data_IF_303054541879
#
_entry.id   IF_303054541879
#
_cell.length_a   1.000
_cell.length_b   1.000
_cell.length_c   1.000
_cell.angle_alpha   90.00
_cell.angle_beta   90.00
_cell.angle_gamma   90.00
#
_symmetry.space_group_name_H-M   'P 1'
#
loop_
_entity.id
_entity.type
_entity.pdbx_description
1 polymer ?
#
# COMPACT_ATOMS: atom_id res chain seq x y z
N UNK A 1 22.37 -25.35 0.51
CA UNK A 1 22.42 -24.63 1.75
C UNK A 1 22.61 -24.92 2.65
N UNK A 2 20.84 -25.61 3.23
CA UNK A 2 21.24 -26.50 4.73
C UNK A 2 22.27 -27.06 4.91
N UNK A 3 22.64 -28.40 4.02
CA UNK A 3 23.76 -29.46 4.17
C UNK A 3 24.84 -28.56 4.08
N UNK A 4 25.12 -27.31 3.58
CA UNK A 4 26.39 -26.40 3.70
C UNK A 4 26.27 -25.91 5.16
N UNK A 5 25.52 -25.59 5.67
CA UNK A 5 25.45 -25.30 6.82
C UNK A 5 25.53 -25.85 7.56
N UNK A 6 25.16 -27.52 7.53
CA UNK A 6 25.66 -28.55 8.59
C UNK A 6 27.01 -28.94 8.43
N UNK A 7 27.33 -28.91 7.31
CA UNK A 7 28.93 -29.16 7.17
C UNK A 7 30.03 -27.97 7.73
N UNK A 8 29.35 -26.96 8.43
CA UNK A 8 30.23 -25.51 8.47
C UNK A 8 30.82 -24.49 7.37
N UNK A 9 29.96 -24.36 6.56
CA UNK A 9 30.26 -22.84 5.77
C UNK A 9 29.70 -22.13 6.54
N UNK A 10 30.49 -20.88 5.91
CA UNK A 10 30.16 -19.73 6.35
C UNK A 10 29.04 -18.80 5.35
N UNK A 11 28.28 -18.84 6.05
CA UNK A 11 27.59 -17.68 4.96
C UNK A 11 27.95 -16.00 4.86
N UNK A 12 27.31 -15.47 3.83
CA UNK A 12 27.37 -13.91 4.02
C UNK A 12 26.42 -13.56 4.98
N UNK A 13 26.34 -12.25 5.45
CA UNK A 13 25.93 -11.41 6.34
C UNK A 13 24.23 -11.28 6.43
N UNK A 14 23.79 -11.41 7.48
CA UNK A 14 22.48 -11.41 7.86
C UNK A 14 22.14 -10.24 7.65
N UNK A 15 21.46 -9.17 6.68
CA UNK A 15 21.32 -7.27 7.18
C UNK A 15 19.84 -7.41 8.14
N UNK A 16 20.40 -7.09 8.94
CA UNK A 16 19.26 -6.44 9.91
C UNK A 16 18.85 -4.87 9.76
N UNK A 17 17.71 -4.23 9.47
CA UNK A 17 17.30 -2.83 9.93
C UNK A 17 16.38 -2.71 11.17
N UNK A 18 16.98 -1.72 11.56
CA UNK A 18 16.53 -1.23 12.96
C UNK A 18 16.14 0.47 12.53
N UNK A 19 14.65 0.70 12.61
CA UNK A 19 13.77 1.88 12.81
C UNK A 19 14.26 2.49 13.98
N UNK A 20 14.66 3.56 14.21
CA UNK A 20 15.07 4.34 15.54
C UNK A 20 14.18 5.52 15.26
N UNK A 21 13.66 6.40 16.71
CA UNK A 21 13.76 7.47 16.99
C UNK A 21 15.07 8.74 16.90
N UNK A 22 15.20 9.59 16.80
CA UNK A 22 16.42 10.73 16.77
C UNK A 22 17.12 10.79 17.93
N UNK A 23 16.28 10.44 19.54
CA UNK A 23 16.79 10.53 20.85
C UNK A 23 17.88 8.87 20.70
N UNK A 24 17.36 7.80 20.29
CA UNK A 24 17.86 6.82 20.22
C UNK A 24 19.44 6.64 19.43
N UNK A 25 19.46 7.01 17.82
CA UNK A 25 20.99 7.49 17.68
C UNK A 25 21.83 8.34 18.17
N UNK A 26 21.31 9.03 19.04
CA UNK A 26 22.28 9.96 19.57
C UNK A 26 22.74 9.02 21.12
N UNK A 27 22.21 8.62 21.47
CA UNK A 27 22.91 7.23 22.67
C UNK A 27 23.27 6.08 22.33
N UNK A 28 23.28 5.49 20.87
CA UNK A 28 23.92 4.42 20.47
C UNK A 28 25.22 5.28 19.85
N UNK A 29 25.33 6.05 19.50
CA UNK A 29 26.78 6.90 18.79
C UNK A 29 28.01 7.20 19.91
N UNK A 30 26.90 6.89 21.32
CA UNK A 30 28.26 6.87 22.76
C UNK A 30 28.26 6.06 23.46
N UNK A 31 28.05 4.80 22.57
CA UNK A 31 27.90 3.45 23.34
C UNK A 31 29.36 3.33 23.05
N UNK A 32 30.26 2.78 23.97
CA UNK A 32 31.61 2.36 24.21
C UNK A 32 31.84 1.07 23.89
N UNK A 33 30.79 0.16 23.70
CA UNK A 33 31.01 -1.07 23.30
C UNK A 33 30.27 -2.04 23.10
N UNK A 34 30.21 -3.27 22.34
CA UNK A 34 29.29 -3.93 21.95
C UNK A 34 27.75 -4.27 22.82
N UNK A 35 28.21 -4.47 24.16
CA UNK A 35 27.48 -5.08 25.04
C UNK A 35 26.44 -3.79 25.35
N UNK A 36 26.81 -2.49 25.48
CA UNK A 36 25.89 -1.70 25.44
C UNK A 36 24.42 -1.53 24.08
N UNK A 37 25.20 -1.81 22.62
CA UNK A 37 24.62 -2.22 21.63
C UNK A 37 23.10 -3.38 21.99
N UNK A 38 23.91 -4.37 22.44
CA UNK A 38 23.18 -6.04 22.83
C UNK A 38 22.01 -5.35 23.60
N UNK A 39 22.13 -4.76 24.59
CA UNK A 39 21.04 -4.49 25.52
C UNK A 39 19.95 -2.95 24.90
N UNK A 40 20.46 -2.41 24.07
CA UNK A 40 19.48 -1.47 23.47
C UNK A 40 18.58 -2.71 22.54
N UNK A 41 19.31 -3.25 21.68
CA UNK A 41 18.58 -4.41 20.96
C UNK A 41 17.61 -4.93 21.57
N UNK A 42 17.53 -5.42 22.84
CA UNK A 42 17.14 -5.88 23.61
C UNK A 42 15.88 -5.70 24.34
N UNK A 43 15.53 -3.71 24.28
CA UNK A 43 14.58 -3.34 24.81
C UNK A 43 13.98 -2.38 23.28
N UNK A 44 14.74 -2.63 22.07
CA UNK A 44 13.98 -2.14 20.75
C UNK A 44 12.74 -3.21 20.67
N UNK A 45 11.29 -2.79 20.15
CA UNK A 45 10.11 -3.20 19.70
C UNK A 45 10.56 -4.37 18.57
N UNK A 46 10.49 -5.28 18.23
CA UNK A 46 10.82 -6.24 17.75
C UNK A 46 10.28 -5.67 16.24
N UNK A 47 8.57 -5.22 16.48
CA UNK A 47 8.10 -4.68 14.99
C UNK A 47 9.13 -3.82 14.60
N UNK A 48 9.99 -2.97 14.89
CA UNK A 48 10.89 -1.76 14.53
C UNK A 48 12.28 -2.64 14.10
N UNK A 49 12.16 -4.25 13.68
CA UNK A 49 13.26 -4.68 13.45
C UNK A 49 12.93 -5.43 12.25
N UNK A 50 14.01 -5.47 10.86
CA UNK A 50 13.55 -5.73 10.15
C UNK A 50 14.18 -6.63 9.52
N UNK A 51 14.37 -7.71 8.64
CA UNK A 51 15.15 -8.95 7.75
C UNK A 51 15.83 -7.70 6.30
N UNK A 52 16.75 -6.82 6.31
CA UNK A 52 16.98 -6.47 4.84
C UNK A 52 17.01 -7.35 3.94
N UNK A 53 18.23 -8.13 4.06
CA UNK A 53 19.21 -9.65 3.80
C UNK A 53 19.16 -10.80 4.40
N UNK A 54 18.81 -11.86 3.72
CA UNK A 54 19.22 -13.08 4.22
C UNK A 54 18.01 -14.16 5.24
N UNK A 55 16.75 -13.67 4.15
CA UNK A 55 15.83 -14.70 4.67
C UNK A 55 15.83 -15.70 4.22
N UNK A 56 16.45 -16.07 3.25
CA UNK A 56 16.64 -17.56 2.62
C UNK A 56 17.65 -17.94 3.72
N UNK A 57 18.51 -17.29 3.52
CA UNK A 57 20.06 -17.76 5.35
C UNK A 57 19.30 -17.88 6.49
N UNK A 58 18.18 -16.97 7.23
CA UNK A 58 17.80 -17.34 7.94
C UNK A 58 16.67 -18.74 8.30
N UNK A 59 15.89 -19.21 7.30
CA UNK A 59 15.33 -19.92 6.96
C UNK A 59 16.16 -21.49 6.82
N UNK A 60 17.45 -21.56 6.00
CA UNK A 60 18.16 -22.20 6.08
C UNK A 60 18.66 -22.96 7.49
N UNK A 61 19.26 -21.68 8.37
CA UNK A 61 19.32 -21.89 9.60
C UNK A 61 18.35 -22.17 10.70
N UNK A 62 17.55 -21.57 10.37
CA UNK A 62 16.25 -22.73 11.42
C UNK A 62 16.26 -23.73 11.06
N UNK A 63 16.10 -24.32 9.67
CA UNK A 63 16.12 -25.68 9.40
C UNK A 63 16.94 -26.96 9.63
N UNK A 64 18.24 -26.34 9.72
CA UNK A 64 19.36 -26.81 10.34
C UNK A 64 19.09 -27.45 11.57
N UNK A 65 19.09 -26.36 12.34
CA UNK A 65 18.51 -26.05 13.69
C UNK A 65 17.63 -26.87 14.26
N UNK A 66 16.44 -27.36 13.63
CA UNK A 66 15.78 -28.60 13.59
C UNK A 66 16.03 -30.13 13.26
N UNK A 67 16.97 -29.89 12.23
CA UNK A 67 17.23 -31.44 12.21
C UNK A 67 18.60 -31.77 13.36
N UNK A 68 19.19 -31.48 14.41
CA UNK A 68 19.78 -31.71 15.42
C UNK A 68 21.16 -31.74 15.37
N UNK A 69 21.32 -31.28 14.12
CA UNK A 69 22.96 -30.17 13.49
C UNK A 69 22.86 -29.00 14.16
N UNK A 70 23.51 -29.01 15.01
CA UNK A 70 23.27 -27.59 15.30
C UNK A 70 24.95 -26.84 14.76
N UNK A 71 24.37 -25.94 14.04
CA UNK A 71 25.50 -25.31 13.25
C UNK A 71 26.33 -24.44 14.41
N UNK A 72 27.69 -24.20 14.21
CA UNK A 72 27.99 -22.83 15.32
C UNK A 72 28.01 -21.66 15.50
N UNK A 73 26.53 -20.95 15.68
CA UNK A 73 25.93 -19.76 15.42
C UNK A 73 27.27 -18.89 15.93
N UNK A 74 28.19 -19.18 17.02
CA UNK A 74 29.15 -18.00 16.93
C UNK A 74 30.06 -17.70 16.17
N UNK A 75 29.92 -17.78 14.28
CA UNK A 75 30.37 -17.71 13.47
C UNK A 75 29.34 -16.77 12.28
N UNK A 76 28.01 -16.93 12.80
CA UNK A 76 27.28 -16.21 12.55
C UNK A 76 27.50 -14.53 12.13
N UNK A 77 28.06 -13.99 10.79
CA UNK A 77 27.44 -12.56 11.06
C UNK A 77 26.41 -11.59 10.74
N UNK A 78 26.00 -11.12 11.28
CA UNK A 78 24.63 -9.69 11.29
C UNK A 78 25.42 -8.55 11.65
N UNK A 79 24.93 -8.20 10.29
CA UNK A 79 24.93 -6.48 10.37
C UNK A 79 24.07 -5.41 10.45
N UNK A 80 24.23 -4.97 11.10
CA UNK A 80 23.01 -3.79 11.90
C UNK A 80 22.86 -2.62 11.09
N UNK A 81 21.92 -2.15 10.14
CA UNK A 81 21.55 -1.01 10.16
C UNK A 81 20.79 -0.20 10.52
N UNK A 82 20.87 0.92 11.33
CA UNK A 82 20.44 1.91 12.42
C UNK A 82 19.67 2.84 11.27
N UNK A 83 18.55 3.25 11.28
CA UNK A 83 18.19 4.31 10.83
C UNK A 83 17.00 5.22 11.13
N UNK A 84 16.83 6.29 11.19
CA UNK A 84 15.73 7.43 11.72
C UNK A 84 14.41 7.45 10.71
N UNK A 85 14.75 6.67 9.66
CA UNK A 85 13.70 7.07 8.57
C UNK A 85 13.84 5.05 7.92
N UNK A 86 12.38 4.62 7.89
CA UNK A 86 12.23 3.74 7.23
C UNK A 86 12.52 3.58 5.34
N UNK A 87 12.96 4.76 5.21
CA UNK A 87 13.55 5.18 3.65
C UNK A 87 15.25 4.36 3.38
N UNK A 88 15.84 4.99 4.61
CA UNK A 88 16.62 4.78 4.50
C UNK A 88 17.23 3.10 4.35
N UNK A 89 16.59 2.39 5.15
CA UNK A 89 16.16 0.65 5.33
C UNK A 89 16.47 0.35 3.77
N UNK A 90 14.94 0.66 3.40
CA UNK A 90 13.91 0.67 1.99
C UNK A 90 15.54 0.33 0.75
N UNK A 91 16.60 1.88 0.87
CA UNK A 91 17.39 1.77 0.18
C UNK A 91 18.45 1.11 -0.16
N UNK A 92 18.99 0.80 1.11
CA UNK A 92 20.04 -0.27 1.69
C UNK A 92 19.28 -1.51 0.92
N UNK A 93 18.32 -2.20 1.10
CA UNK A 93 17.31 -3.54 0.91
C UNK A 93 17.59 -3.24 -0.50
N UNK A 94 17.63 -2.62 -1.25
CA UNK A 94 17.60 -2.73 -3.07
C UNK A 94 19.01 -2.55 -3.40
N UNK A 95 19.79 -1.68 -3.14
CA UNK A 95 21.20 -2.04 -3.60
C UNK A 95 21.59 -3.18 -3.28
N UNK A 96 21.39 -3.99 -2.38
CA UNK A 96 21.54 -5.42 -1.46
C UNK A 96 21.31 -6.66 -2.50
N UNK A 97 20.12 -6.70 -2.94
CA UNK A 97 19.36 -7.53 -3.90
C UNK A 97 19.69 -7.50 -5.04
N UNK A 98 20.94 -6.15 -5.37
CA UNK A 98 21.27 -6.29 -6.97
C UNK A 98 22.34 -7.21 -7.66
N UNK A 99 21.24 -8.04 -8.49
CA UNK A 99 22.05 -9.07 -9.58
C UNK A 99 21.36 -10.60 -8.83
N UNK A 100 21.00 -10.97 -7.86
CA UNK A 100 20.04 -11.88 -7.25
C UNK A 100 18.61 -12.02 -8.20
N UNK A 101 18.64 -13.47 -8.30
CA UNK A 101 17.25 -14.17 -9.16
C UNK A 101 15.87 -13.19 -8.14
N UNK A 102 15.23 -12.64 -8.80
CA UNK A 102 14.12 -11.68 -8.21
C UNK A 102 13.37 -12.92 -7.80
N UNK A 103 12.91 -12.25 -6.21
CA UNK A 103 11.58 -12.84 -5.74
C UNK A 103 10.42 -12.29 -6.91
N UNK A 104 8.80 -12.84 -6.49
CA UNK A 104 8.10 -11.79 -6.86
C UNK A 104 8.14 -10.75 -6.12
N UNK A 105 7.86 -9.62 -7.16
CA UNK A 105 8.26 -8.15 -6.70
C UNK A 105 7.11 -8.11 -5.87
N UNK A 106 5.99 -8.67 -5.54
CA UNK A 106 4.79 -8.35 -4.62
C UNK A 106 5.37 -8.78 -3.40
N UNK A 107 6.18 -10.12 -3.13
CA UNK A 107 7.12 -10.25 -1.37
C UNK A 107 8.01 -9.33 -1.51
N UNK A 108 9.10 -8.92 -2.45
CA UNK A 108 9.94 -7.93 -2.52
C UNK A 108 9.58 -6.67 -1.71
N UNK A 109 8.20 -5.95 -2.15
CA UNK A 109 7.90 -5.25 -1.41
C UNK A 109 6.66 -5.09 -0.61
N UNK A 110 6.18 -6.65 -0.31
CA UNK A 110 5.65 -6.30 0.95
C UNK A 110 6.54 -6.44 2.13
N UNK A 111 7.88 -7.09 2.01
CA UNK A 111 8.88 -6.73 3.03
C UNK A 111 9.59 -5.58 2.75
N UNK A 112 10.30 -4.44 2.35
CA UNK A 112 10.27 -3.21 2.06
C UNK A 112 9.07 -2.71 2.95
N UNK A 113 8.06 -2.57 2.75
CA UNK A 113 7.15 -1.45 3.13
C UNK A 113 6.26 -2.30 4.29
N UNK A 114 6.36 -3.29 5.04
CA UNK A 114 5.94 -3.76 6.21
C UNK A 114 5.84 -2.75 7.20
N UNK A 115 6.77 -2.24 7.56
CA UNK A 115 6.75 -0.54 8.13
C UNK A 115 5.86 -0.14 8.14
N UNK A 116 5.35 0.48 6.68
CA UNK A 116 4.56 1.17 5.81
C UNK A 116 3.11 0.73 6.62
N UNK A 117 2.76 -0.80 5.98
CA UNK A 117 1.37 -1.34 6.85
C UNK A 117 1.76 -1.16 8.23
N UNK A 118 2.58 -1.74 8.87
CA UNK A 118 2.52 -1.25 10.38
C UNK A 118 1.98 -0.06 10.83
N UNK A 119 2.65 1.35 10.09
CA UNK A 119 1.99 2.54 10.21
C UNK A 119 0.81 2.36 9.66
N UNK A 120 0.47 2.08 8.58
CA UNK A 120 -1.09 2.46 8.52
C UNK A 120 -2.10 1.33 9.28
N UNK A 121 -1.56 0.40 9.70
CA UNK A 121 -2.24 -0.14 10.88
C UNK A 121 -2.67 0.50 12.12
N UNK A 122 -1.46 1.09 12.22
CA UNK A 122 -1.64 2.23 13.67
C UNK A 122 -2.29 3.17 13.70
N UNK A 123 -2.12 3.69 12.34
CA UNK A 123 -3.30 4.96 12.17
C UNK A 123 -4.93 4.66 11.95
N UNK A 124 -5.35 3.82 11.02
CA UNK A 124 -6.26 3.17 10.90
C UNK A 124 -7.15 2.57 11.48
N UNK A 125 -6.06 1.79 12.78
CA UNK A 125 -6.57 0.94 13.60
C UNK A 125 -7.83 0.00 13.02
N UNK A 126 -8.76 -0.02 13.50
CA UNK A 126 -9.79 -1.08 13.37
C UNK A 126 -10.83 -0.43 11.60
N UNK A 127 -10.40 0.83 11.52
CA UNK A 127 -11.31 1.02 10.07
C UNK A 127 -10.35 -0.25 8.90
N UNK A 128 -9.22 -0.63 8.86
CA UNK A 128 -8.32 -1.36 7.84
C UNK A 128 -8.22 -2.99 8.83
N UNK A 129 -8.31 -3.85 7.55
CA UNK A 129 -7.90 -5.38 8.35
C UNK A 129 -6.69 -5.49 6.61
N UNK A 130 -5.85 -5.39 6.94
CA UNK A 130 -4.51 -5.86 6.17
C UNK A 130 -4.51 -7.77 6.33
N UNK A 131 -4.36 -8.28 4.74
CA UNK A 131 -4.15 -9.68 4.43
C UNK A 131 -2.89 -9.98 4.18
N UNK A 132 -1.87 -10.29 4.75
CA UNK A 132 -0.69 -10.74 4.57
C UNK A 132 -0.47 -11.70 3.32
N UNK A 133 0.25 -11.87 2.36
CA UNK A 133 0.33 -12.70 1.01
C UNK A 133 0.13 -14.15 1.06
N UNK A 134 0.22 -14.69 2.78
CA UNK A 134 0.54 -16.09 2.68
C UNK A 134 -1.22 -16.50 3.13
N UNK A 135 -1.87 -15.65 3.35
CA UNK A 135 -3.64 -15.58 3.44
C UNK A 135 -4.58 -16.09 2.97
N UNK A 136 -5.12 -17.37 2.41
CA UNK A 136 -5.95 -17.35 1.35
C UNK A 136 -7.27 -16.31 1.40
N UNK A 137 -7.38 -15.66 2.90
CA UNK A 137 -8.45 -14.99 2.61
C UNK A 137 -8.74 -13.72 1.61
N UNK A 138 -9.67 -13.66 1.50
CA UNK A 138 -10.72 -12.68 0.07
C UNK A 138 -11.04 -11.49 0.99
N UNK A 139 -11.18 -10.39 0.22
CA UNK A 139 -11.92 -9.04 1.03
C UNK A 139 -13.83 -9.78 0.73
N UNK A 140 -14.24 -9.89 2.10
CA UNK A 140 -15.81 -9.68 2.30
C UNK A 140 -16.24 -8.56 2.41
N UNK A 141 -15.70 -7.30 3.00
CA UNK A 141 -16.03 -6.49 3.52
C UNK A 141 -15.51 -5.03 3.31
N UNK A 142 -16.26 -3.74 3.39
CA UNK A 142 -15.18 -2.73 2.98
C UNK A 142 -14.09 -3.03 4.08
N UNK A 143 -12.85 -1.97 3.68
CA UNK A 143 -11.99 -2.02 4.49
C UNK A 143 -10.71 -3.13 4.51
N UNK A 144 -11.05 -3.70 3.71
CA UNK A 144 -10.26 -5.44 3.70
C UNK A 144 -9.40 -5.59 2.99
N UNK A 145 -7.78 -5.84 2.62
CA UNK A 145 -7.22 -5.49 1.55
C UNK A 145 -6.06 -6.52 1.31
N UNK A 146 -5.39 -6.90 0.67
CA UNK A 146 -4.30 -8.00 0.68
C UNK A 146 -2.60 -6.55 0.74
N UNK A 147 -2.01 -7.11 1.41
CA UNK A 147 -0.82 -5.89 1.60
C UNK A 147 -0.04 -5.52 0.17
N UNK A 148 -0.13 -6.35 -0.93
CA UNK A 148 0.18 -6.05 -1.84
C UNK A 148 -0.57 -4.82 -2.62
N UNK A 149 -1.68 -5.02 -2.81
CA UNK A 149 -2.67 -3.84 -3.24
C UNK A 149 -1.99 -2.60 -1.99
N UNK A 150 -2.35 -2.45 -0.88
CA UNK A 150 -2.09 -1.42 0.01
C UNK A 150 -0.77 -0.55 -0.95
N UNK A 151 0.07 -1.95 -0.96
CA UNK A 151 2.01 -1.19 -1.97
C UNK A 151 1.54 -1.05 -3.32
N UNK A 152 0.87 -1.77 -3.88
CA UNK A 152 0.69 -0.95 -5.01
C UNK A 152 0.26 0.41 -5.36
N UNK A 153 -0.88 0.71 -4.24
CA UNK A 153 -2.26 1.73 -4.63
C UNK A 153 -1.08 3.21 -3.81
N UNK A 154 -0.21 2.63 -2.82
CA UNK A 154 1.02 3.74 -2.59
C UNK A 154 2.21 4.22 -3.83
N UNK A 155 2.73 3.06 -4.68
CA UNK A 155 3.42 3.50 -5.44
C UNK A 155 2.45 4.52 -6.77
N UNK A 156 1.24 3.88 -7.11
CA UNK A 156 0.45 4.88 -7.64
C UNK A 156 -0.10 6.23 -7.24
N UNK A 157 -0.23 6.30 -5.91
CA UNK A 157 -0.29 7.66 -5.02
C UNK A 157 1.01 8.44 -5.42
N UNK A 158 1.96 7.99 -4.70
CA UNK A 158 3.06 8.51 -4.98
C UNK A 158 3.76 9.28 -6.64
N UNK A 159 3.59 8.25 -7.28
CA UNK A 159 3.86 8.41 -8.78
C UNK A 159 2.65 9.30 -9.50
N UNK A 160 1.89 9.70 -8.60
CA UNK A 160 0.66 10.63 -9.31
C UNK A 160 -0.32 9.92 -10.12
N UNK A 161 0.15 8.84 -10.74
CA UNK A 161 -0.25 8.02 -11.99
C UNK A 161 -1.40 7.03 -11.45
N UNK A 162 -2.21 6.49 -12.65
CA UNK A 162 -3.64 5.74 -12.27
C UNK A 162 -2.76 3.83 -12.49
N UNK A 163 -1.48 4.03 -13.55
CA UNK A 163 -0.84 3.15 -13.91
C UNK A 163 0.85 3.10 -13.84
N UNK A 164 1.34 2.09 -13.13
CA UNK A 164 2.59 1.66 -13.29
C UNK A 164 3.25 0.39 -14.04
N UNK A 165 4.09 0.36 -14.90
CA UNK A 165 4.76 -0.66 -15.78
C UNK A 165 5.65 -1.64 -14.62
N UNK A 166 5.26 -2.23 -14.35
CA UNK A 166 6.36 -3.18 -13.10
C UNK A 166 6.65 -4.37 -14.07
N UNK A 167 6.57 -4.29 -15.45
CA UNK A 167 6.79 -5.73 -15.83
C UNK A 167 8.39 -5.86 -16.40
N UNK A 168 9.00 -4.54 -17.00
CA UNK A 168 10.48 -4.28 -16.83
C UNK A 168 11.61 -4.31 -15.99
N UNK A 169 13.00 -4.70 -16.39
CA UNK A 169 14.08 -4.71 -15.11
C UNK A 169 14.45 -3.36 -14.84
N UNK A 170 14.08 -2.37 -15.93
CA UNK A 170 14.40 -1.00 -15.79
C UNK A 170 12.93 -0.09 -15.09
N UNK A 171 11.84 -0.28 -15.56
CA UNK A 171 10.55 -0.43 -14.73
C UNK A 171 10.82 -0.98 -13.40
N UNK A 172 11.40 -1.66 -13.15
CA UNK A 172 11.70 -2.34 -11.22
C UNK A 172 12.62 -1.30 -10.64
N UNK A 173 13.54 -0.86 -11.47
CA UNK A 173 14.75 0.81 -10.65
C UNK A 173 13.42 1.75 -11.09
N UNK A 174 13.06 1.84 -11.79
CA UNK A 174 11.70 3.22 -11.53
C UNK A 174 10.90 3.15 -10.42
N UNK A 175 10.54 1.90 -10.10
CA UNK A 175 9.57 1.71 -9.16
C UNK A 175 10.56 1.79 -7.83
N UNK A 176 11.80 1.49 -7.75
CA UNK A 176 12.53 1.32 -6.33
C UNK A 176 12.99 3.03 -6.41
N UNK A 177 13.15 3.22 -7.63
CA UNK A 177 13.44 4.83 -7.04
C UNK A 177 12.38 5.91 -6.71
N UNK A 178 11.06 5.89 -7.55
CA UNK A 178 10.07 6.21 -7.23
C UNK A 178 9.40 5.86 -5.79
N UNK A 179 9.75 4.63 -5.43
CA UNK A 179 9.79 4.27 -3.86
C UNK A 179 10.42 4.81 -2.88
N UNK A 180 11.75 5.25 -3.49
CA UNK A 180 12.72 5.82 -2.59
C UNK A 180 12.94 7.14 -2.57
N UNK A 181 11.96 7.91 -3.45
CA UNK A 181 11.82 9.33 -3.35
C UNK A 181 10.20 9.71 -2.59
N UNK A 182 9.41 8.53 -2.73
CA UNK A 182 7.57 8.78 -1.99
C UNK A 182 8.26 8.39 -0.60
N UNK A 183 8.51 7.63 -0.60
CA UNK A 183 9.19 7.91 1.33
C UNK A 183 10.17 8.35 1.44
N UNK A 184 10.93 9.55 1.16
CA UNK A 184 11.49 10.40 1.41
C UNK A 184 11.35 11.69 2.23
N UNK A 185 9.58 11.55 2.08
CA UNK A 185 9.04 12.80 2.92
C UNK A 185 7.73 12.81 3.67
N UNK A 186 8.01 12.35 5.33
CA UNK A 186 6.66 11.58 6.48
C UNK A 186 5.51 12.24 5.60
N UNK A 187 5.26 13.31 5.18
CA UNK A 187 3.89 14.12 4.75
C UNK A 187 3.25 13.49 3.74
N UNK A 188 4.60 12.53 2.40
CA UNK A 188 3.78 12.07 1.53
C UNK A 188 3.00 10.60 2.24
N UNK A 189 3.43 9.97 3.15
CA UNK A 189 2.83 9.13 3.73
C UNK A 189 1.57 9.33 4.55
N UNK A 190 1.48 10.54 5.26
CA UNK A 190 0.26 10.88 5.60
C UNK A 190 -0.90 10.81 4.91
N UNK A 191 -0.51 11.76 3.68
CA UNK A 191 -1.43 12.36 2.76
C UNK A 191 -2.05 10.76 2.08
N UNK A 192 -0.97 9.74 2.07
CA UNK A 192 -1.85 8.40 1.30
C UNK A 192 -2.46 7.48 2.06
N UNK A 193 -2.02 7.66 4.12
CA UNK A 193 -3.11 7.38 4.94
C UNK A 193 -4.47 7.91 5.00
N UNK A 194 -4.07 9.23 5.15
CA UNK A 194 -5.65 10.02 4.52
C UNK A 194 -6.60 9.47 3.18
N UNK A 195 -5.91 9.47 2.51
CA UNK A 195 -6.27 9.03 0.81
C UNK A 195 -6.77 7.50 1.24
N UNK A 196 -6.30 6.74 1.90
CA UNK A 196 -6.74 5.10 2.01
C UNK A 196 -7.62 5.20 3.03
N UNK A 197 -7.83 6.51 4.11
CA UNK A 197 -9.26 6.20 5.16
C UNK A 197 -10.56 6.59 4.09
N UNK A 198 -10.32 7.87 3.08
CA UNK A 198 -11.35 8.27 2.46
C UNK A 198 -12.05 6.98 1.63
N UNK A 199 -10.64 5.88 1.50
CA UNK A 199 -11.63 5.37 -0.01
C UNK A 199 -12.12 4.62 0.84
N UNK A 200 -11.96 4.19 2.26
CA UNK A 200 -12.91 3.24 3.03
C UNK A 200 -14.35 3.70 3.52
N UNK A 201 -14.34 4.99 4.00
CA UNK A 201 -15.52 5.74 4.27
C UNK A 201 -16.43 5.72 3.08
N UNK A 202 -16.10 5.78 1.53
CA UNK A 202 -16.40 5.49 0.65
C UNK A 202 -17.01 4.36 -0.07
N UNK A 203 -16.01 3.65 0.15
CA UNK A 203 -16.51 1.86 0.18
C UNK A 203 -17.75 1.38 1.04
N UNK A 204 -17.38 2.12 2.84
CA UNK A 204 -18.58 1.66 3.37
C UNK A 204 -19.77 2.40 2.79
N UNK A 205 -20.15 3.68 2.35
CA UNK A 205 -20.98 4.16 2.22
C UNK A 205 -21.77 3.47 0.33
N UNK A 206 -21.13 3.19 -0.54
CA UNK A 206 -21.50 2.47 -0.93
C UNK A 206 -22.12 0.86 -0.97
N UNK A 207 -21.25 0.51 -0.03
CA UNK A 207 -21.37 -1.04 -0.05
C UNK A 207 -22.63 -1.23 1.08
N UNK A 208 -23.16 -0.07 1.45
CA UNK A 208 -24.94 -0.24 2.13
C UNK A 208 -26.00 -0.55 0.69
N UNK A 209 -25.43 -0.18 -0.07
CA UNK A 209 -26.40 -1.01 -1.57
C UNK A 209 -25.62 -2.46 -1.67
N UNK A 210 -25.71 -3.62 -0.97
CA UNK A 210 -25.35 -4.93 -0.75
C UNK A 210 -26.86 -5.43 -1.02
N UNK A 211 -26.64 -6.65 -2.12
CA UNK A 211 -27.83 -7.37 -2.00
C UNK A 211 -28.32 -8.01 -1.03
N UNK A 212 -29.19 -7.64 -0.27
CA UNK A 212 -29.89 -8.83 1.01
C UNK A 212 -30.90 -9.94 -0.31
N UNK A 213 -30.25 -11.11 -0.74
CA UNK A 213 -30.62 -12.21 -1.06
C UNK A 213 -30.88 -12.08 -2.77
N UNK A 214 -30.61 -13.14 -3.40
CA UNK A 214 -30.89 -13.84 -4.72
C UNK A 214 -32.32 -13.36 -5.55
N UNK A 215 -31.41 -12.80 -6.75
CA UNK A 215 -31.74 -12.85 -7.79
C UNK A 215 -30.96 -13.72 -8.76
N UNK A 216 -31.28 -14.67 -8.82
CA UNK A 216 -31.99 -15.78 -10.52
C UNK A 216 -31.95 -14.56 -11.65
N UNK A 217 -30.99 -15.28 -12.57
CA UNK A 217 -30.76 -14.60 -13.63
C UNK A 217 -30.30 -13.10 -13.70
N UNK A 218 -28.91 -12.29 -14.01
CA UNK A 218 -28.55 -12.78 -15.46
C UNK A 218 -26.91 -12.64 -15.24
N UNK A 219 -25.61 -13.68 -15.20
CA UNK A 219 -24.61 -13.72 -15.32
C UNK A 219 -23.68 -12.84 -15.98
N UNK A 220 -23.96 -11.51 -15.85
CA UNK A 220 -23.32 -10.49 -17.19
C UNK A 220 -22.89 -9.30 -16.72
N UNK A 221 -23.37 -8.61 -15.81
CA UNK A 221 -23.10 -7.31 -14.95
C UNK A 221 -21.52 -7.47 -14.37
N UNK A 222 -20.66 -6.66 -14.74
CA UNK A 222 -19.19 -6.45 -14.15
C UNK A 222 -19.53 -5.89 -12.02
N UNK A 223 -20.37 -4.84 -12.40
CA UNK A 223 -20.23 -4.43 -10.92
C UNK A 223 -21.81 -4.57 -10.78
N UNK A 224 -22.40 -5.32 -9.96
CA UNK A 224 -23.57 -5.84 -9.50
C UNK A 224 -24.55 -4.93 -8.38
N UNK A 225 -23.28 -4.15 -7.59
CA UNK A 225 -23.48 -3.62 -6.17
C UNK A 225 -22.78 -2.73 -5.90
N UNK A 226 -22.90 -2.05 -4.94
CA UNK A 226 -22.05 -0.59 -4.50
C UNK A 226 -20.95 -1.20 -3.97
N UNK A 227 -20.47 -2.82 -3.10
CA UNK A 227 -18.88 -3.32 -2.42
C UNK A 227 -18.48 -3.77 -3.95
N UNK A 228 -18.78 -3.41 -5.27
CA UNK A 228 -18.46 -4.08 -6.19
C UNK A 228 -17.52 -3.37 -6.74
N UNK A 229 -17.41 -1.67 -6.44
CA UNK A 229 -16.72 -0.86 -7.55
C UNK A 229 -15.49 -1.06 -6.71
N UNK A 230 -15.14 -0.66 -5.61
CA UNK A 230 -13.96 -0.96 -4.85
C UNK A 230 -13.34 -2.22 -4.71
N UNK A 231 -13.80 -3.06 -5.23
CA UNK A 231 -13.38 -4.71 -5.54
C UNK A 231 -12.61 -4.22 -6.31
N UNK A 232 -12.73 -3.88 -7.70
CA UNK A 232 -11.74 -3.20 -8.48
C UNK A 232 -10.97 -3.31 -8.23
N UNK A 233 -9.58 -3.73 -8.90
CA UNK A 233 -8.10 -2.69 -8.34
C UNK A 233 -8.14 -1.43 -9.45
N UNK A 234 -8.84 -1.38 -10.70
CA UNK A 234 -8.60 0.13 -11.36
C UNK A 234 -9.86 1.05 -10.70
N UNK A 235 -10.88 0.47 -10.11
CA UNK A 235 -11.26 1.43 -9.24
C UNK A 235 -10.73 2.51 -7.94
N UNK A 236 -10.31 1.67 -7.08
CA UNK A 236 -9.11 1.54 -6.06
C UNK A 236 -7.99 2.52 -6.71
N UNK A 237 -6.99 2.35 -7.89
CA UNK A 237 -6.37 2.99 -8.56
C UNK A 237 -6.52 4.19 -8.90
N UNK A 238 -7.70 4.38 -9.80
CA UNK A 238 -8.18 5.39 -10.28
C UNK A 238 -8.50 6.86 -8.84
N UNK A 239 -9.13 6.00 -7.68
CA UNK A 239 -9.52 6.92 -6.92
C UNK A 239 -8.11 7.62 -5.95
N UNK A 240 -6.83 6.23 -5.59
CA UNK A 240 -5.90 6.80 -5.27
C UNK A 240 -4.99 7.99 -5.84
N UNK A 241 -5.12 7.88 -7.38
CA UNK A 241 -4.80 8.48 -8.33
C UNK A 241 -5.10 9.90 -7.92
N UNK A 242 -6.48 10.26 -8.43
CA UNK A 242 -7.06 10.95 -8.35
C UNK A 242 -7.23 12.12 -7.29
N UNK A 243 -7.16 11.49 -6.17
CA UNK A 243 -6.40 12.21 -4.59
C UNK A 243 -5.05 12.40 -4.84
N UNK A 244 -4.21 11.96 -5.30
CA UNK A 244 -2.67 12.19 -5.05
C UNK A 244 -2.63 13.52 -6.14
N UNK A 245 -3.01 13.64 -7.23
CA UNK A 245 -3.23 14.84 -8.20
C UNK A 245 -3.59 15.95 -7.57
N UNK A 246 -4.89 15.29 -6.62
CA UNK A 246 -5.95 16.71 -5.90
C UNK A 246 -5.22 17.20 -4.77
N UNK A 247 -4.08 16.24 -4.09
CA UNK A 247 -2.97 16.89 -2.83
C UNK A 247 -1.96 17.14 -3.65
N UNK A 248 -1.03 16.74 -4.20
CA UNK A 248 0.06 17.05 -4.66
C UNK A 248 0.53 17.89 -6.32
N UNK A 249 -0.78 17.90 -7.08
CA UNK A 249 -0.30 18.66 -8.26
C UNK A 249 -0.43 17.16 -9.55
N UNK A 250 -0.51 17.69 -10.63
CA UNK A 250 0.18 16.91 -11.64
C UNK A 250 1.52 16.51 -11.73
N UNK A 251 1.66 15.13 -12.19
CA UNK A 251 3.01 14.89 -12.22
C UNK A 251 3.65 15.65 -13.32
N UNK A 252 5.18 16.23 -12.34
CA UNK A 252 5.76 17.81 -13.12
C UNK A 252 5.28 19.28 -12.34
N UNK A 253 4.41 19.32 -12.00
CA UNK A 253 4.04 20.30 -11.04
C UNK A 253 4.35 19.97 -9.77
N UNK A 254 4.45 20.78 -8.53
CA UNK A 254 5.09 21.04 -7.59
C UNK A 254 4.33 21.65 -6.20
N UNK A 255 3.72 21.28 -5.02
CA UNK A 255 3.12 22.44 -4.27
C UNK A 255 3.95 22.31 -3.12
N UNK A 256 3.79 23.36 -2.53
CA UNK A 256 4.38 23.52 -1.30
C UNK A 256 3.77 22.55 -0.18
N UNK A 257 4.63 22.46 0.95
CA UNK A 257 4.30 21.23 2.12
C UNK A 257 2.79 21.94 2.54
N UNK A 258 2.50 23.47 2.51
CA UNK A 258 1.49 23.80 2.99
C UNK A 258 0.44 23.76 2.32
N UNK A 259 0.62 24.04 0.84
CA UNK A 259 -0.56 23.96 -0.24
C UNK A 259 -0.79 22.49 -0.07
N UNK A 260 -0.12 21.81 -0.16
CA UNK A 260 -0.39 20.25 -0.07
C UNK A 260 -1.50 20.03 1.65
N UNK A 261 -1.01 20.49 2.30
CA UNK A 261 -1.77 20.08 3.36
C UNK A 261 -2.69 20.67 3.73
N UNK A 262 -3.23 21.65 2.84
CA UNK A 262 -4.63 22.59 2.63
C UNK A 262 -5.17 21.73 1.52
N UNK A 263 -4.74 21.26 0.73
CA UNK A 263 -5.73 20.41 0.17
C UNK A 263 -6.31 19.00 0.02
N UNK A 264 -5.02 18.54 1.14
CA UNK A 264 -5.08 17.43 1.69
C UNK A 264 -6.72 17.35 3.33
N UNK A 265 -6.88 18.71 3.54
CA UNK A 265 -7.79 19.07 4.75
C UNK A 265 -9.21 19.05 3.62
N UNK A 266 -8.89 20.13 2.82
CA UNK A 266 -9.61 20.44 1.49
C UNK A 266 -10.70 18.92 1.23
N UNK A 267 -9.84 17.72 0.84
CA UNK A 267 -10.21 16.45 0.33
C UNK A 267 -10.76 15.98 1.32
N UNK A 268 -10.63 15.87 2.40
CA UNK A 268 -11.29 15.21 3.99
C UNK A 268 -12.49 15.66 4.13
N UNK A 269 -12.52 17.28 4.02
CA UNK A 269 -13.82 17.67 4.12
C UNK A 269 -15.29 17.48 3.08
N UNK A 270 -14.61 17.53 1.18
CA UNK A 270 -15.06 17.00 0.41
C UNK A 270 -15.95 15.55 0.57
N UNK A 271 -14.88 14.52 0.47
CA UNK A 271 -15.30 13.09 0.13
C UNK A 271 -16.09 12.65 1.77
N UNK A 272 -15.79 13.47 3.10
CA UNK A 272 -16.55 12.95 4.21
C UNK A 272 -17.90 13.50 4.42
N UNK A 273 -18.04 15.15 3.87
CA UNK A 273 -19.64 15.72 3.36
C UNK A 273 -20.26 14.88 2.68
N UNK A 274 -19.62 14.15 1.28
CA UNK A 274 -20.27 13.95 0.35
C UNK A 274 -20.77 12.26 1.27
N UNK A 275 -19.98 11.55 2.10
CA UNK A 275 -20.09 10.24 2.18
C UNK A 275 -21.25 10.82 3.41
N UNK A 276 -21.57 11.33 3.95
CA UNK A 276 -22.51 12.26 4.86
C UNK A 276 -23.73 12.50 4.40
N UNK A 277 -23.79 12.81 3.09
CA UNK A 277 -24.84 12.78 2.51
C UNK A 277 -25.16 11.86 1.73
N UNK A 278 -24.50 10.71 1.49
CA UNK A 278 -25.04 9.09 0.84
C UNK A 278 -25.54 8.92 2.01
N UNK A 279 -25.35 8.49 3.43
CA UNK A 279 -25.81 8.30 4.67
C UNK A 279 -27.21 8.46 4.85
N UNK A 280 -27.75 10.04 4.24
CA UNK A 280 -29.03 10.47 4.70
C UNK A 280 -29.79 9.67 3.76
N UNK A 281 -29.28 8.90 2.67
CA UNK A 281 -30.10 8.50 1.35
C UNK A 281 -30.88 7.32 2.12
N UNK A 282 -32.00 6.69 1.02
CA UNK A 282 -32.55 5.47 1.44
C UNK A 282 -31.82 4.56 0.40
N UNK A 283 -32.07 3.12 0.89
CA UNK A 283 -31.56 2.32 -0.36
C UNK A 283 -31.92 2.38 -1.59
N UNK A 284 -33.14 2.93 -1.95
CA UNK A 284 -33.66 3.10 -3.41
C UNK A 284 -33.15 4.42 -3.79
N UNK A 285 -33.20 5.58 -3.30
CA UNK A 285 -31.98 6.69 -3.12
C UNK A 285 -31.05 6.94 -3.35
N UNK A 286 -30.39 6.11 -2.98
CA UNK A 286 -28.94 5.41 -3.50
C UNK A 286 -28.44 4.72 -4.66
N UNK A 287 -29.33 3.41 -4.64
CA UNK A 287 -29.22 3.03 -5.78
C UNK A 287 -29.44 3.90 -6.91
N UNK A 288 -30.42 4.70 -7.03
CA UNK A 288 -30.50 5.79 -8.48
C UNK A 288 -29.18 6.53 -8.13
N UNK A 289 -28.86 6.79 -6.91
CA UNK A 289 -27.46 8.16 -6.91
C UNK A 289 -26.59 7.47 -7.47
N UNK A 290 -26.02 5.89 -7.13
CA UNK A 290 -24.96 5.57 -7.76
C UNK A 290 -24.51 4.78 -9.52
N UNK A 291 -25.82 5.31 -9.68
CA UNK A 291 -26.04 5.28 -11.42
C UNK A 291 -25.02 4.00 -12.01
N UNK A 292 -25.38 2.89 -11.35
CA UNK A 292 -24.42 1.21 -11.23
C UNK A 292 -24.78 0.62 -12.47
N UNK A 293 -26.00 1.03 -13.34
CA UNK A 293 -25.93 0.62 -14.72
C UNK A 293 -25.34 1.55 -15.88
N UNK A 294 -25.54 2.59 -15.78
CA UNK A 294 -24.38 3.67 -16.60
C UNK A 294 -23.20 3.66 -16.38
N UNK A 295 -22.51 3.01 -15.33
CA UNK A 295 -21.46 2.96 -14.92
C UNK A 295 -21.10 1.45 -15.67
N UNK A 296 -21.18 -0.06 -15.68
CA UNK A 296 -21.39 -0.92 -16.51
C UNK A 296 -21.69 -0.71 -18.00
N UNK A 297 -22.25 0.23 -18.47
CA UNK A 297 -22.40 0.55 -19.75
C UNK A 297 -20.96 1.18 -20.37
N UNK A 298 -20.38 2.31 -19.45
CA UNK A 298 -19.20 2.89 -19.29
C UNK A 298 -17.74 1.79 -19.77
N UNK A 299 -18.30 1.08 -18.73
CA UNK A 299 -17.39 -0.05 -18.79
C UNK A 299 -16.92 -1.25 -19.87
N UNK A 300 -18.13 -1.41 -20.46
CA UNK A 300 -18.35 -2.06 -21.58
C UNK A 300 -17.69 -1.96 -22.99
N UNK A 301 -17.44 -0.44 -23.36
CA UNK A 301 -16.43 -0.10 -24.36
C UNK A 301 -15.42 -1.20 -24.72
N UNK A 302 -15.19 -1.06 -25.51
CA UNK A 302 -13.93 -2.11 -26.40
C UNK A 302 -12.83 -1.24 -26.07
N UNK A 303 -11.61 -1.86 -25.50
CA UNK A 303 -10.23 -1.77 -25.65
C UNK A 303 -9.27 -2.62 -25.57
N UNK A 304 -8.66 -2.62 -26.37
CA UNK A 304 -7.38 -3.39 -26.45
C UNK A 304 -6.33 -3.68 -25.30
N UNK A 305 -6.91 -2.33 -24.25
CA UNK A 305 -5.64 -2.72 -22.81
C UNK A 305 -6.93 -2.10 -21.94
N UNK A 306 -7.59 -3.03 -21.80
CA UNK A 306 -9.10 -2.95 -20.72
C UNK A 306 -8.61 -2.21 -19.92
N UNK A 307 -7.55 -3.08 -18.62
CA UNK A 307 -6.68 -2.55 -17.92
C UNK A 307 -6.40 -1.07 -17.16
N UNK A 308 -5.85 -0.21 -18.45
CA UNK A 308 -5.56 0.60 -18.95
C UNK A 308 -6.73 1.97 -18.83
N UNK A 309 -7.67 1.26 -19.67
CA UNK A 309 -8.78 2.42 -20.01
C UNK A 309 -9.10 2.18 -18.57
N UNK A 310 -9.51 1.42 -18.03
CA UNK A 310 -10.31 1.14 -16.70
C UNK A 310 -10.29 2.31 -15.50
N UNK A 311 -8.63 2.35 -15.16
CA UNK A 311 -7.69 2.73 -14.60
C UNK A 311 -8.32 4.37 -14.13
N UNK A 312 -8.27 5.20 -16.09
CA UNK A 312 -8.16 6.18 -16.36
C UNK A 312 -9.32 6.67 -16.30
N UNK A 313 -10.24 6.10 -16.54
CA UNK A 313 -11.80 5.90 -16.51
C UNK A 313 -12.05 6.46 -14.93
N UNK A 314 -12.35 5.49 -14.05
CA UNK A 314 -12.17 5.97 -12.78
C UNK A 314 -11.47 7.24 -11.91
N UNK A 315 -10.27 7.42 -12.60
CA UNK A 315 -9.16 8.61 -12.61
C UNK A 315 -9.99 9.85 -12.74
N UNK A 316 -10.54 9.60 -13.82
CA UNK A 316 -11.33 11.01 -14.61
C UNK A 316 -13.04 11.31 -13.75
N UNK A 317 -13.29 9.85 -13.66
CA UNK A 317 -14.55 10.03 -12.46
C UNK A 317 -14.63 10.39 -11.31
N UNK A 318 -13.87 9.68 -10.74
CA UNK A 318 -13.01 10.26 -9.08
C UNK A 318 -12.66 12.02 -8.91
N UNK A 319 -11.83 12.39 -9.79
CA UNK A 319 -11.83 13.50 -9.78
C UNK A 319 -13.00 14.36 -10.62
N UNK A 320 -13.26 14.17 -11.03
CA UNK A 320 -15.23 14.47 -11.58
C UNK A 320 -15.84 14.68 -10.01
N UNK A 321 -15.95 13.56 -8.89
CA UNK A 321 -16.74 13.39 -7.64
C UNK A 321 -15.96 14.39 -7.00
N UNK A 322 -14.61 14.46 -6.64
CA UNK A 322 -13.59 15.57 -5.81
C UNK A 322 -14.30 16.88 -5.88
N UNK A 323 -14.09 17.26 -7.15
CA UNK A 323 -14.22 18.56 -7.97
C UNK A 323 -15.82 18.94 -7.77
N UNK A 324 -16.95 18.33 -7.92
CA UNK A 324 -18.12 18.63 -7.84
C UNK A 324 -19.12 18.20 -7.01
N UNK A 325 -18.50 17.48 -5.50
CA UNK A 325 -19.33 16.67 -4.89
C UNK A 325 -20.71 17.45 -4.34
N UNK A 326 -20.60 18.83 -4.23
CA UNK A 326 -21.61 19.39 -3.22
C UNK A 326 -22.82 19.37 -4.21
N UNK A 327 -22.73 19.85 -5.96
CA UNK A 327 -23.88 19.70 -6.73
C UNK A 327 -24.31 18.39 -7.61
N UNK A 328 -23.79 17.38 -7.44
CA UNK A 328 -23.71 15.93 -7.76
C UNK A 328 -25.17 15.53 -6.84
N UNK A 329 -26.44 15.35 -7.51
CA UNK A 329 -27.39 14.67 -7.75
C UNK A 329 -27.59 12.82 -7.57
N UNK A 330 -26.43 12.71 -8.58
CA UNK A 330 -26.31 11.57 -8.81
C UNK A 330 -24.75 11.32 -9.22
N UNK A 331 -24.34 10.00 -9.58
CA UNK A 331 -22.91 9.96 -9.62
C UNK A 331 -22.78 9.57 -11.55
N UNK A 332 -23.77 10.07 -12.53
CA UNK A 332 -24.04 9.90 -13.53
C UNK A 332 -22.80 10.99 -14.27
N UNK A 333 -22.91 12.32 -14.05
CA UNK A 333 -21.91 13.41 -14.27
C UNK A 333 -20.35 12.95 -14.21
N UNK A 334 -20.41 11.75 -12.74
CA UNK A 334 -18.68 11.36 -12.91
C UNK A 334 -18.10 10.04 -13.67
N UNK A 335 -19.38 9.36 -13.70
CA UNK A 335 -19.42 8.25 -15.17
C UNK A 335 -19.40 8.83 -16.36
N UNK A 336 -19.37 9.62 -16.74
CA UNK A 336 -19.69 10.76 -18.57
C UNK A 336 -18.38 11.48 -18.55
N UNK A 337 -17.75 11.56 -16.94
CA UNK A 337 -16.33 12.42 -17.32
C UNK A 337 -14.94 11.72 -18.19
N UNK A 338 -15.09 10.46 -18.53
CA UNK A 338 -14.32 10.20 -19.15
C UNK A 338 -13.72 10.21 -20.83
#
# INVERSE_FOLDING_TARGET
MVEDIQNGAILPPIVLGILTEPSEIEKIRQFSDYSEFFRFLDEVDIDRISIIDGMQRTTAILDAFKSGNLPNLSQTRVEFWIAENVNSLIYRMLVLNTGQVPWDIGRQLETIYYQLLIQIKNKLGDEIKIFLADSKKRRAQPGQYQSKIIVELFLLFSSRKSEIEIKDKISEDFVRLDAIEASASNDSLDYFITTLSLMIKLDKSFSRLSTSAQSNDVDSDRISNGKDIFKSFPAMAGFCAACAIFILDEPGFQRTSMEAKAKQVELDSAISNFCLKLEKLSLEELRKFLEIELLNQKLLQRSTQVGRFEREFFKKAFASLIRNHERLTDLGPCWMAH
#
